data_IF_176292177548
#
_entry.id   IF_176292177548
#
_cell.length_a   1.000
_cell.length_b   1.000
_cell.length_c   1.000
_cell.angle_alpha   90.00
_cell.angle_beta   90.00
_cell.angle_gamma   90.00
#
_symmetry.space_group_name_H-M   'P 1'
#
loop_
_entity.id
_entity.type
_entity.pdbx_description
1 polymer ?
#
# COMPACT_ATOMS: atom_id res chain seq x y z
N UNK A 1 -19.18 11.88 -10.23
CA UNK A 1 -19.19 11.14 -8.73
C UNK A 1 -20.27 10.34 -9.89
N UNK A 2 -21.66 10.66 -9.57
CA UNK A 2 -22.86 9.54 -10.22
C UNK A 2 -22.09 8.75 -11.75
N UNK A 3 -21.58 9.34 -12.42
CA UNK A 3 -21.06 8.34 -13.50
C UNK A 3 -19.81 7.31 -12.97
N UNK A 4 -19.08 7.77 -12.00
CA UNK A 4 -18.50 6.49 -11.20
C UNK A 4 -19.29 5.62 -10.48
N UNK A 5 -20.30 5.80 -9.74
CA UNK A 5 -20.81 4.96 -9.30
C UNK A 5 -21.79 4.37 -9.42
N UNK A 6 -22.36 4.40 -11.21
CA UNK A 6 -22.74 3.89 -11.98
C UNK A 6 -22.25 2.16 -12.33
N UNK A 7 -20.61 2.57 -12.04
CA UNK A 7 -19.97 1.59 -12.91
C UNK A 7 -19.46 0.44 -11.46
N UNK A 8 -20.20 0.68 -10.14
CA UNK A 8 -19.98 0.04 -9.25
C UNK A 8 -21.47 -0.72 -8.93
N UNK A 9 -20.92 -1.93 -8.57
CA UNK A 9 -22.43 -2.65 -7.90
C UNK A 9 -22.89 -2.05 -6.82
N UNK A 10 -24.14 -2.59 -6.14
CA UNK A 10 -25.66 -1.67 -4.68
C UNK A 10 -24.22 -1.83 -3.73
N UNK A 11 -23.45 -2.90 -3.46
CA UNK A 11 -23.03 -3.30 -2.42
C UNK A 11 -21.42 -2.67 -2.27
N UNK A 12 -20.79 -2.52 -3.25
CA UNK A 12 -19.57 -1.06 -3.68
C UNK A 12 -20.13 0.42 -2.97
N UNK A 13 -21.20 0.60 -4.05
CA UNK A 13 -21.91 1.69 -3.68
C UNK A 13 -22.24 1.96 -2.57
N UNK A 14 -22.72 0.85 -1.73
CA UNK A 14 -23.09 1.20 -0.41
C UNK A 14 -21.78 1.45 0.39
N UNK A 15 -20.90 0.59 -0.02
CA UNK A 15 -19.36 0.56 1.14
C UNK A 15 -18.89 1.60 0.95
N UNK A 16 -18.83 2.28 -0.77
CA UNK A 16 -18.32 3.94 -0.40
C UNK A 16 -19.46 5.24 0.08
N UNK A 17 -20.91 5.19 0.24
CA UNK A 17 -21.16 5.94 0.51
C UNK A 17 -21.40 6.11 2.20
N UNK A 18 -21.22 5.17 2.47
CA UNK A 18 -21.10 4.63 4.42
C UNK A 18 -20.01 5.52 4.95
N UNK A 19 -18.86 6.76 4.39
CA UNK A 19 -17.74 7.07 4.46
C UNK A 19 -18.53 8.42 5.15
N UNK A 20 -17.84 9.08 6.45
CA UNK A 20 -18.26 10.65 7.20
C UNK A 20 -17.73 11.86 6.24
N UNK A 21 -16.85 11.37 5.72
CA UNK A 21 -15.75 12.31 4.83
C UNK A 21 -16.04 11.95 3.39
N UNK A 22 -16.15 12.99 2.34
CA UNK A 22 -16.22 13.13 0.88
C UNK A 22 -14.92 12.47 0.05
N UNK A 23 -13.98 12.92 1.22
CA UNK A 23 -12.24 12.52 0.81
C UNK A 23 -12.29 10.85 0.99
N UNK A 24 -12.62 10.28 1.93
CA UNK A 24 -12.46 9.09 2.24
C UNK A 24 -13.23 8.15 1.49
N UNK A 25 -15.06 8.88 0.88
CA UNK A 25 -15.87 8.00 0.18
C UNK A 25 -15.01 8.07 -1.45
N UNK A 26 -14.16 9.64 -1.37
CA UNK A 26 -13.53 9.37 -3.14
C UNK A 26 -12.37 8.30 -3.13
N UNK A 27 -11.60 8.11 -1.80
CA UNK A 27 -10.34 7.11 -1.81
C UNK A 27 -11.04 5.64 -2.04
N UNK A 28 -12.26 5.60 -1.69
CA UNK A 28 -13.12 4.26 -1.54
C UNK A 28 -13.61 3.96 -3.09
N UNK A 29 -14.53 5.44 -3.38
CA UNK A 29 -14.35 4.94 -5.16
C UNK A 29 -13.50 4.62 -5.85
N UNK A 30 -11.97 5.43 -6.09
CA UNK A 30 -11.34 5.28 -6.26
C UNK A 30 -10.48 3.70 -6.42
N UNK A 31 -10.55 3.33 -5.39
CA UNK A 31 -10.12 2.08 -4.87
C UNK A 31 -10.98 0.66 -5.22
N UNK A 32 -11.94 0.89 -5.52
CA UNK A 32 -12.88 0.09 -5.89
C UNK A 32 -12.96 0.12 -7.83
N UNK A 33 -12.72 1.30 -8.42
CA UNK A 33 -12.52 1.23 -9.45
C UNK A 33 -11.54 0.48 -10.10
N UNK A 34 -9.98 1.14 -9.46
CA UNK A 34 -9.00 0.63 -9.80
C UNK A 34 -8.85 -0.98 -9.46
N UNK A 35 -9.68 -1.66 -8.87
CA UNK A 35 -9.87 -3.16 -8.65
C UNK A 35 -10.44 -3.84 -10.04
N UNK A 36 -11.74 -3.35 -10.06
CA UNK A 36 -12.30 -3.58 -11.60
C UNK A 36 -11.47 -3.34 -12.63
N UNK A 37 -10.99 -2.27 -12.98
CA UNK A 37 -10.31 -2.14 -14.11
C UNK A 37 -8.64 -3.20 -14.28
N UNK A 38 -8.51 -3.38 -12.72
CA UNK A 38 -6.99 -4.51 -13.04
C UNK A 38 -8.23 -5.87 -13.49
N UNK A 39 -9.06 -6.10 -12.80
CA UNK A 39 -9.63 -7.40 -13.36
C UNK A 39 -10.03 -7.57 -14.58
N UNK A 40 -11.03 -6.82 -14.91
CA UNK A 40 -11.66 -6.99 -16.35
C UNK A 40 -10.35 -6.91 -17.02
N UNK A 41 -9.31 -5.93 -17.14
CA UNK A 41 -8.60 -5.29 -18.57
C UNK A 41 -7.22 -6.81 -18.24
N UNK A 42 -7.01 -7.66 -17.19
CA UNK A 42 -6.02 -8.56 -17.57
C UNK A 42 -6.42 -9.97 -17.21
N UNK A 43 -7.90 -10.45 -16.99
CA UNK A 43 -8.46 -11.44 -16.55
C UNK A 43 -9.34 -11.78 -18.27
N UNK A 44 -9.64 -10.96 -18.59
CA UNK A 44 -10.28 -10.50 -19.78
C UNK A 44 -11.99 -10.87 -19.93
N UNK A 45 -12.51 -10.40 -18.35
CA UNK A 45 -13.88 -10.90 -17.62
C UNK A 45 -14.39 -9.02 -18.14
N UNK A 46 -15.80 -9.48 -18.01
CA UNK A 46 -16.51 -8.21 -18.41
C UNK A 46 -16.62 -7.54 -17.18
N UNK A 47 -17.15 -6.10 -17.44
CA UNK A 47 -16.54 -5.14 -16.60
C UNK A 47 -17.77 -5.67 -15.07
N UNK A 48 -19.04 -5.96 -15.36
CA UNK A 48 -19.93 -6.18 -14.32
C UNK A 48 -19.68 -7.20 -13.21
N UNK A 49 -18.82 -8.67 -14.27
CA UNK A 49 -18.04 -9.96 -13.69
C UNK A 49 -16.76 -9.47 -12.45
N UNK A 50 -16.14 -8.02 -12.79
CA UNK A 50 -14.87 -8.06 -12.74
C UNK A 50 -14.63 -7.48 -10.77
N UNK A 51 -15.75 -8.37 -10.11
CA UNK A 51 -16.02 -8.49 -8.21
C UNK A 51 -15.09 -8.73 -7.71
N UNK A 52 -14.17 -7.93 -6.44
CA UNK A 52 -13.44 -8.38 -5.60
C UNK A 52 -14.03 -8.42 -4.75
N UNK A 53 -13.65 -10.00 -4.32
CA UNK A 53 -14.45 -10.31 -3.27
C UNK A 53 -13.29 -10.48 -1.73
N UNK A 54 -13.71 -10.85 -0.71
CA UNK A 54 -12.89 -10.72 0.91
C UNK A 54 -12.46 -12.13 1.11
N UNK A 55 -11.42 -12.66 1.74
CA UNK A 55 -10.47 -13.96 1.63
C UNK A 55 -11.24 -14.28 3.40
N UNK A 56 -10.50 -15.02 4.03
CA UNK A 56 -10.93 -15.22 5.49
C UNK A 56 -10.12 -14.34 6.14
N UNK A 57 -9.33 -13.23 5.51
CA UNK A 57 -8.81 -12.37 6.34
C UNK A 57 -8.64 -10.85 5.77
N UNK A 58 -9.94 -10.91 5.60
CA UNK A 58 -10.63 -9.48 4.73
C UNK A 58 -10.32 -9.07 3.42
N UNK A 59 -8.88 -9.41 3.05
CA UNK A 59 -7.91 -8.63 1.99
C UNK A 59 -8.64 -9.22 0.40
N UNK A 60 -8.94 -8.34 -0.26
CA UNK A 60 -9.80 -8.40 -1.37
C UNK A 60 -9.08 -9.42 -2.53
N UNK A 61 -9.81 -10.13 -2.90
CA UNK A 61 -9.31 -10.82 -3.98
C UNK A 61 -10.08 -11.36 -4.92
N UNK A 62 -9.74 -11.34 -5.59
CA UNK A 62 -10.52 -12.21 -7.38
C UNK A 62 -10.24 -14.13 -7.71
N UNK A 63 -11.85 -14.53 -8.00
CA UNK A 63 -11.82 -15.90 -7.81
C UNK A 63 -12.47 -16.03 -8.93
N UNK A 64 -12.02 -17.22 -10.32
CA UNK A 64 -12.69 -17.50 -11.02
C UNK A 64 -14.01 -18.35 -10.81
N UNK A 65 -14.97 -18.83 -11.56
CA UNK A 65 -15.87 -20.01 -11.11
C UNK A 65 -15.01 -21.07 -10.68
N UNK A 66 -14.21 -21.79 -11.28
CA UNK A 66 -13.49 -22.70 -11.44
C UNK A 66 -12.65 -22.52 -9.92
N UNK A 67 -12.48 -21.51 -8.90
CA UNK A 67 -12.22 -21.17 -7.68
C UNK A 67 -10.41 -20.61 -8.13
N UNK A 68 -10.01 -20.58 -8.76
CA UNK A 68 -8.89 -20.11 -9.60
C UNK A 68 -8.74 -18.77 -8.98
N UNK A 69 -7.01 -18.28 -8.55
CA UNK A 69 -6.72 -16.67 -8.79
C UNK A 69 -6.34 -16.31 -10.22
N UNK A 70 -6.70 -15.79 -10.73
CA UNK A 70 -5.89 -15.58 -12.01
C UNK A 70 -5.01 -14.32 -11.94
N UNK A 71 -5.46 -13.44 -11.03
CA UNK A 71 -5.04 -12.23 -10.66
C UNK A 71 -4.83 -11.44 -9.24
N UNK A 72 -3.49 -12.11 -8.77
CA UNK A 72 -3.03 -11.37 -7.23
C UNK A 72 -3.10 -10.24 -7.11
N UNK A 73 -3.54 -9.37 -6.27
CA UNK A 73 -3.01 -8.32 -5.96
C UNK A 73 -3.71 -7.23 -4.75
N UNK A 74 -2.60 -6.74 -4.39
CA UNK A 74 -2.87 -5.97 -3.08
C UNK A 74 -2.98 -4.08 -3.35
N UNK A 75 -4.18 -3.59 -2.31
CA UNK A 75 -4.20 -2.25 -2.98
C UNK A 75 -4.04 -1.30 -1.33
N UNK A 76 -3.44 -0.02 -2.09
CA UNK A 76 -3.99 0.84 -0.73
C UNK A 76 -3.93 2.16 -1.28
N UNK A 77 -4.38 2.90 -0.41
CA UNK A 77 -4.87 4.86 -0.88
C UNK A 77 -4.62 5.63 0.26
N UNK A 78 -3.63 6.99 -0.19
CA UNK A 78 -3.64 7.94 1.02
C UNK A 78 -3.76 9.15 0.04
N UNK A 79 -3.89 10.46 0.77
CA UNK A 79 -4.13 11.58 0.09
C UNK A 79 -4.61 12.11 -1.28
N UNK A 80 -5.55 11.34 -1.76
CA UNK A 80 -6.52 11.61 -2.90
C UNK A 80 -5.78 10.22 -4.29
N UNK A 81 -4.77 9.67 -3.63
CA UNK A 81 -3.98 8.62 -4.74
C UNK A 81 -4.50 6.97 -4.02
N UNK A 82 -4.85 6.42 -5.15
CA UNK A 82 -5.40 5.00 -4.92
C UNK A 82 -3.95 4.39 -6.05
N UNK A 83 -2.96 3.01 -5.12
CA UNK A 83 -2.62 2.35 -5.69
C UNK A 83 -2.65 0.80 -5.81
N UNK A 84 -2.35 0.16 -6.94
CA UNK A 84 -3.18 -1.44 -7.25
C UNK A 84 -1.63 -1.51 -7.66
N UNK A 85 -1.02 -2.62 -7.12
CA UNK A 85 0.14 -3.82 -7.25
C UNK A 85 -0.33 -5.19 -7.51
N UNK A 86 -0.45 -5.48 -9.07
CA UNK A 86 -1.20 -6.55 -9.13
C UNK A 86 0.00 -8.14 -10.26
N UNK A 87 -0.16 -9.02 -10.20
CA UNK A 87 0.51 -9.98 -10.59
C UNK A 87 -0.43 -11.04 -11.29
N UNK A 88 -0.93 -10.92 -13.05
CA UNK A 88 -1.13 -12.21 -13.54
C UNK A 88 -0.41 -13.61 -13.07
N UNK A 89 -1.47 -14.72 -13.49
CA UNK A 89 -0.73 -15.66 -13.26
C UNK A 89 0.24 -16.20 -12.25
N UNK A 90 -0.19 -15.76 -11.36
CA UNK A 90 1.04 -15.53 -10.10
C UNK A 90 1.33 -17.43 -10.01
N UNK A 91 2.93 -16.87 -9.67
CA UNK A 91 3.52 -18.26 -9.19
C UNK A 91 2.81 -19.25 -7.50
N UNK A 92 2.78 -20.50 -7.51
CA UNK A 92 2.09 -20.93 -6.30
C UNK A 92 2.35 -20.42 -4.92
N UNK A 93 1.57 -19.60 -4.10
CA UNK A 93 2.31 -19.40 -3.01
C UNK A 93 2.87 -18.03 -2.76
N UNK A 94 3.32 -17.05 -4.16
CA UNK A 94 3.60 -15.92 -4.43
C UNK A 94 2.59 -15.04 -3.51
N UNK A 95 3.12 -14.10 -2.87
CA UNK A 95 1.79 -13.23 -2.23
C UNK A 95 2.62 -11.74 -2.45
N UNK A 96 1.54 -10.96 -2.38
CA UNK A 96 2.22 -9.32 -2.87
C UNK A 96 1.65 -8.44 -1.65
N UNK A 97 1.96 -6.72 -1.75
CA UNK A 97 1.53 -6.00 -0.69
C UNK A 97 2.00 -4.93 -1.18
N UNK A 98 1.26 -3.54 -1.59
CA UNK A 98 1.58 -2.75 -1.81
C UNK A 98 0.89 -1.50 -0.85
N UNK A 99 1.86 -0.80 -0.44
CA UNK A 99 1.36 0.73 0.69
C UNK A 99 1.71 1.95 -0.17
N UNK A 100 1.14 2.90 0.21
CA UNK A 100 1.27 4.73 -0.35
C UNK A 100 1.77 5.43 0.60
N UNK A 101 2.26 6.42 1.03
CA UNK A 101 2.14 7.08 2.21
C UNK A 101 2.75 8.39 1.59
N UNK A 102 1.91 9.88 1.86
CA UNK A 102 1.85 11.03 1.94
C UNK A 102 2.34 11.83 3.13
N UNK A 103 3.47 12.15 3.32
CA UNK A 103 4.18 13.00 4.36
C UNK A 103 3.71 14.15 4.35
N UNK A 104 3.34 15.09 3.22
CA UNK A 104 2.77 16.35 2.74
C UNK A 104 1.35 16.38 3.79
N UNK A 105 0.77 15.27 3.64
CA UNK A 105 -1.12 14.89 3.78
C UNK A 105 -1.05 15.72 5.10
N UNK A 106 -0.26 15.78 6.09
CA UNK A 106 0.11 15.63 7.73
C UNK A 106 0.87 16.05 8.39
N UNK A 107 1.58 16.86 7.42
CA UNK A 107 2.95 17.66 7.47
C UNK A 107 2.43 18.77 8.62
N UNK A 108 1.45 19.75 8.57
CA UNK A 108 0.86 20.81 9.83
C UNK A 108 0.84 20.23 10.88
N UNK A 109 0.09 19.03 10.88
CA UNK A 109 -0.41 18.35 12.31
C UNK A 109 1.15 17.70 13.29
N UNK A 110 1.81 16.68 12.37
CA UNK A 110 3.09 16.02 12.90
C UNK A 110 4.05 17.64 13.25
N UNK A 111 4.13 18.45 12.35
CA UNK A 111 5.16 19.89 12.88
C UNK A 111 4.34 20.40 14.28
N UNK A 112 3.20 20.64 14.18
CA UNK A 112 2.98 21.29 15.82
C UNK A 112 2.75 19.81 16.40
N UNK A 113 3.16 18.67 16.32
CA UNK A 113 3.25 17.57 17.48
C UNK A 113 4.61 17.92 17.45
N UNK A 114 5.69 17.77 16.66
CA UNK A 114 6.87 17.84 16.79
C UNK A 114 7.81 19.20 17.62
N UNK A 115 6.90 20.37 17.35
CA UNK A 115 7.06 21.57 18.25
C UNK A 115 7.08 21.39 19.68
N UNK A 116 5.71 20.70 20.11
CA UNK A 116 5.25 20.79 21.10
C UNK A 116 6.54 19.57 22.31
N UNK A 117 5.83 18.65 21.74
CA UNK A 117 6.56 16.93 22.01
C UNK A 117 7.67 16.87 22.07
N UNK A 118 8.13 16.68 20.54
CA UNK A 118 9.39 16.80 20.35
C UNK A 118 9.57 15.11 19.68
N UNK A 119 10.67 15.26 19.05
CA UNK A 119 11.08 14.12 18.08
C UNK A 119 10.75 12.61 18.70
N UNK A 120 11.45 12.26 19.87
CA UNK A 120 11.39 11.07 20.67
C UNK A 120 10.12 10.66 20.93
N UNK A 121 9.12 11.88 21.87
CA UNK A 121 7.99 11.67 21.89
C UNK A 121 6.86 11.05 20.95
N UNK A 122 7.63 11.70 19.45
CA UNK A 122 6.39 11.12 18.25
C UNK A 122 6.97 10.21 18.13
N UNK A 123 8.12 9.15 18.03
CA UNK A 123 8.98 7.81 17.60
C UNK A 123 8.02 7.40 18.32
N UNK A 124 7.83 7.95 20.18
CA UNK A 124 7.42 6.55 21.00
C UNK A 124 5.88 6.20 20.54
N UNK A 125 5.15 7.40 20.65
CA UNK A 125 3.58 7.36 20.08
C UNK A 125 3.39 5.93 19.24
N UNK A 126 4.18 5.46 18.56
CA UNK A 126 4.34 4.69 17.29
C UNK A 126 5.28 3.45 17.81
N UNK A 127 6.08 3.19 18.84
CA UNK A 127 6.81 1.86 19.19
C UNK A 127 6.27 0.91 19.34
N UNK A 128 5.33 0.83 19.47
CA UNK A 128 4.29 -0.63 19.64
C UNK A 128 4.33 -1.56 18.33
N UNK A 129 4.25 -0.74 17.25
CA UNK A 129 4.48 -1.40 15.49
C UNK A 129 5.50 -1.48 15.14
N UNK A 130 6.71 -1.12 15.76
CA UNK A 130 7.83 -0.93 14.93
C UNK A 130 8.62 -2.18 16.03
N UNK A 131 10.08 -3.03 15.55
CA UNK A 131 10.95 -3.54 15.62
C UNK A 131 11.61 -2.08 16.73
N UNK A 132 12.26 -2.82 18.05
CA UNK A 132 13.37 -2.04 18.63
C UNK A 132 14.58 -1.22 18.05
N UNK A 133 15.06 -2.04 16.64
CA UNK A 133 16.35 -1.40 16.27
C UNK A 133 15.60 -0.52 15.55
N UNK A 134 14.88 -0.37 15.36
CA UNK A 134 13.82 0.51 14.44
C UNK A 134 13.46 2.06 14.63
N UNK A 135 13.09 1.64 16.03
CA UNK A 135 12.92 2.56 17.16
C UNK A 135 14.16 3.40 17.75
N UNK A 136 15.32 2.82 17.51
CA UNK A 136 16.51 3.15 18.07
C UNK A 136 16.99 4.34 16.63
N UNK A 137 17.13 3.41 15.44
CA UNK A 137 17.03 4.31 14.30
C UNK A 137 16.95 5.37 13.96
N UNK A 138 14.92 5.58 14.12
CA UNK A 138 14.77 6.79 14.22
C UNK A 138 15.45 8.07 15.20
N UNK A 139 14.99 7.24 16.00
CA UNK A 139 15.33 8.47 17.43
C UNK A 139 16.95 8.72 17.39
N UNK A 140 17.90 8.31 16.67
CA UNK A 140 19.29 8.27 16.29
C UNK A 140 19.00 9.78 15.67
N UNK A 141 18.35 9.92 14.91
CA UNK A 141 18.04 11.11 13.60
C UNK A 141 17.69 12.19 14.49
N UNK A 142 17.38 12.79 15.20
CA UNK A 142 17.19 13.19 16.68
C UNK A 142 17.43 14.87 15.64
N UNK A 143 16.26 15.17 15.23
CA UNK A 143 16.11 16.46 14.20
C UNK A 143 15.90 17.84 15.33
N UNK A 144 16.95 18.93 14.52
CA UNK A 144 16.64 19.61 15.80
C UNK A 144 15.66 21.04 15.18
N UNK A 145 15.48 22.10 15.90
CA UNK A 145 14.29 23.02 15.48
C UNK A 145 14.06 23.55 14.20
N UNK A 146 15.37 23.65 12.95
CA UNK A 146 14.55 23.41 11.71
C UNK A 146 13.20 22.21 11.32
N UNK A 147 12.96 23.34 10.58
CA UNK A 147 11.62 22.65 10.22
C UNK A 147 12.40 21.82 8.83
N UNK A 148 13.22 21.82 7.82
CA UNK A 148 13.75 21.11 6.57
C UNK A 148 14.39 19.65 7.47
N UNK A 149 14.69 19.86 8.75
CA UNK A 149 15.60 18.72 9.40
C UNK A 149 14.13 18.17 10.13
N UNK A 150 12.97 19.04 10.66
CA UNK A 150 12.01 17.36 10.94
C UNK A 150 11.34 17.25 10.10
N UNK A 151 11.46 17.79 8.75
CA UNK A 151 10.49 17.20 7.60
C UNK A 151 11.05 16.24 7.27
N UNK A 152 12.65 16.47 6.88
CA UNK A 152 13.40 15.37 7.03
C UNK A 152 13.42 13.93 7.45
N UNK A 153 13.23 14.25 9.30
CA UNK A 153 12.81 13.25 9.77
C UNK A 153 11.52 12.14 9.89
N UNK A 154 10.45 13.23 9.53
CA UNK A 154 9.30 12.81 9.08
C UNK A 154 9.45 11.80 7.59
N UNK A 155 9.95 12.13 6.75
CA UNK A 155 10.38 11.42 5.69
C UNK A 155 10.58 9.95 5.80
N UNK A 156 12.03 9.96 7.02
CA UNK A 156 12.72 8.91 6.98
C UNK A 156 11.56 7.95 8.01
N UNK A 157 10.83 8.62 9.18
CA UNK A 157 9.51 7.84 9.67
C UNK A 157 8.52 7.41 8.95
N UNK A 158 8.32 8.13 7.62
CA UNK A 158 7.14 7.79 6.70
C UNK A 158 7.52 6.70 5.74
N UNK A 159 8.60 6.76 5.01
CA UNK A 159 9.70 5.86 4.48
C UNK A 159 9.86 4.19 5.57
N UNK A 160 9.74 4.21 6.70
CA UNK A 160 9.52 2.94 7.13
C UNK A 160 8.42 2.24 7.74
N UNK A 161 7.75 3.67 7.88
CA UNK A 161 5.83 2.68 7.96
C UNK A 161 5.40 2.39 6.34
N UNK A 162 5.77 3.04 5.57
CA UNK A 162 5.25 2.24 4.14
C UNK A 162 5.74 1.03 3.76
N UNK A 163 7.32 0.72 4.35
CA UNK A 163 8.09 0.01 4.06
C UNK A 163 7.21 -1.56 5.08
N UNK A 164 7.00 -1.11 6.33
CA UNK A 164 6.27 -2.48 7.21
C UNK A 164 4.63 -2.58 6.72
N UNK A 165 4.09 -1.66 6.19
CA UNK A 165 2.88 -2.18 6.19
C UNK A 165 2.16 -2.68 4.74
N UNK A 166 3.55 -2.55 3.81
CA UNK A 166 3.88 -3.43 2.62
C UNK A 166 3.62 -4.63 2.79
N UNK A 167 5.13 -5.02 3.73
CA UNK A 167 4.75 -6.34 4.24
C UNK A 167 4.14 -7.19 4.85
N UNK A 168 2.92 -6.05 5.56
CA UNK A 168 2.10 -6.44 6.80
C UNK A 168 0.85 -6.70 5.82
N UNK A 169 0.68 -6.07 4.91
CA UNK A 169 -0.20 -6.55 3.63
C UNK A 169 -0.27 -7.72 2.57
N UNK A 170 0.90 -7.79 2.59
CA UNK A 170 1.71 -9.17 1.27
C UNK A 170 1.45 -10.14 2.48
N UNK A 171 1.65 -10.94 3.75
CA UNK A 171 1.12 -11.25 4.99
C UNK A 171 0.10 -11.87 4.83
N UNK A 172 -1.25 -10.58 5.14
CA UNK A 172 -2.72 -10.34 4.87
C UNK A 172 -2.91 -10.20 6.58
N UNK A 173 -1.78 -10.19 7.33
CA UNK A 173 -2.28 -10.26 8.84
C UNK A 173 -2.49 -8.49 9.21
N UNK A 174 -3.32 -8.16 9.37
CA UNK A 174 -3.61 -7.03 9.63
C UNK A 174 -2.57 -6.50 10.99
N UNK A 175 -2.37 -4.95 11.47
CA UNK A 175 -1.84 -4.51 12.49
C UNK A 175 -2.31 -4.61 14.19
N UNK A 176 -2.70 -6.02 13.98
CA UNK A 176 -3.19 -6.45 15.15
C UNK A 176 -2.47 -7.82 15.44
N UNK A 177 -1.93 -8.15 14.66
CA UNK A 177 0.10 -9.43 14.48
C UNK A 177 0.59 -9.42 15.71
N UNK A 178 0.69 -10.01 16.97
CA UNK A 178 1.68 -9.95 17.86
C UNK A 178 3.28 -9.93 17.85
N UNK A 179 3.39 -10.34 16.56
CA UNK A 179 4.85 -10.24 15.93
C UNK A 179 5.21 -8.96 15.49
N UNK A 180 4.76 -8.19 15.05
CA UNK A 180 4.90 -6.79 14.44
C UNK A 180 6.19 -6.20 14.94
N UNK A 181 6.56 -6.00 16.42
CA UNK A 181 7.76 -5.55 17.26
C UNK A 181 9.09 -7.01 16.61
N UNK A 182 8.62 -8.10 16.18
CA UNK A 182 9.88 -9.11 15.44
C UNK A 182 10.66 -8.59 14.27
N UNK A 183 9.35 -7.93 13.60
CA UNK A 183 9.68 -7.60 12.06
C UNK A 183 10.72 -6.31 11.98
N UNK A 184 11.33 -6.19 11.36
CA UNK A 184 12.96 -5.05 11.39
C UNK A 184 12.96 -4.69 9.94
N UNK A 185 12.72 -3.50 9.72
CA UNK A 185 13.33 -3.18 8.12
C UNK A 185 14.89 -2.43 8.13
N UNK A 186 15.91 -2.71 7.86
CA UNK A 186 17.04 -1.94 7.83
C UNK A 186 17.53 -1.82 6.56
N UNK A 187 18.51 -0.82 7.35
CA UNK A 187 18.88 0.25 5.70
C UNK A 187 17.59 1.19 4.98
N UNK A 188 16.73 1.17 6.08
CA UNK A 188 15.52 2.17 5.75
C UNK A 188 15.57 3.60 5.34
N UNK A 189 15.33 3.91 4.74
CA UNK A 189 15.21 5.47 4.29
C UNK A 189 14.57 5.94 3.72
N UNK A 190 13.69 6.99 3.15
CA UNK A 190 13.38 7.93 2.09
C UNK A 190 14.18 7.65 0.63
N UNK A 191 13.72 7.92 -0.62
CA UNK A 191 14.06 7.20 -2.17
C UNK A 191 15.49 7.89 -2.20
N UNK A 192 14.98 9.55 -1.86
CA UNK A 192 16.56 10.12 -2.31
C UNK A 192 17.42 9.66 -1.39
N UNK A 193 17.27 9.10 -0.32
CA UNK A 193 18.82 9.01 0.75
C UNK A 193 19.13 7.88 0.70
N UNK A 194 18.52 6.45 -0.42
CA UNK A 194 18.92 5.42 0.10
C UNK A 194 19.97 4.78 -0.80
N UNK A 195 20.62 4.14 -0.14
CA UNK A 195 22.36 3.82 -0.47
C UNK A 195 22.47 2.52 -0.85
N UNK A 196 21.35 1.32 -0.51
CA UNK A 196 21.21 0.30 -0.86
C UNK A 196 19.99 -0.29 -0.63
N UNK A 197 19.64 -1.87 -0.78
CA UNK A 197 18.82 -2.42 -0.91
C UNK A 197 18.07 -2.71 0.44
N UNK A 198 17.11 -2.80 0.74
CA UNK A 198 16.60 -2.41 2.38
C UNK A 198 16.43 -3.97 2.65
N UNK A 199 16.67 -4.39 3.87
CA UNK A 199 17.03 -5.37 4.81
C UNK A 199 15.26 -6.04 5.27
N UNK A 200 14.61 -7.19 5.25
CA UNK A 200 13.95 -7.56 5.85
C UNK A 200 14.03 -8.08 6.76
N UNK A 201 14.42 -8.11 8.54
CA UNK A 201 14.25 -9.26 9.21
C UNK A 201 13.29 -9.36 9.92
N UNK A 202 13.13 -10.82 10.41
CA UNK A 202 12.05 -11.50 11.10
C UNK A 202 12.27 -12.46 12.25
N UNK A 203 12.57 -11.60 13.70
CA UNK A 203 12.41 -12.73 14.86
C UNK A 203 14.15 -12.74 14.93
N UNK A 204 15.00 -11.57 14.23
CA UNK A 204 16.52 -11.80 14.15
C UNK A 204 17.11 -12.66 13.23
N UNK A 205 16.65 -13.19 12.31
CA UNK A 205 16.83 -13.48 11.00
C UNK A 205 16.55 -12.68 9.97
N UNK A 206 17.28 -13.02 8.74
CA UNK A 206 17.39 -11.99 7.48
C UNK A 206 16.02 -13.18 6.47
N UNK A 207 15.47 -12.00 6.32
CA UNK A 207 13.89 -12.84 5.42
C UNK A 207 14.48 -12.80 3.91
N UNK A 208 15.00 -14.34 3.64
CA UNK A 208 15.55 -13.51 2.15
C UNK A 208 14.40 -14.26 1.08
N UNK A 209 13.26 -14.65 0.91
CA UNK A 209 12.22 -14.78 0.35
C UNK A 209 11.03 -13.71 -0.41
N UNK A 210 11.50 -12.44 0.36
CA UNK A 210 11.20 -11.22 0.25
C UNK A 210 11.89 -10.26 -0.29
N UNK A 211 11.50 -9.69 -1.37
CA UNK A 211 11.66 -8.36 -2.21
C UNK A 211 10.93 -7.08 -1.85
N UNK A 212 11.72 -6.38 -1.35
CA UNK A 212 10.95 -5.00 -1.00
C UNK A 212 11.41 -3.81 -1.66
N UNK A 213 10.49 -2.93 -2.05
CA UNK A 213 11.14 -1.84 -2.62
C UNK A 213 10.32 -0.50 -2.16
N UNK A 214 10.93 0.52 -2.11
CA UNK A 214 10.36 2.04 -1.83
C UNK A 214 10.78 2.76 -2.92
N UNK A 215 9.72 3.54 -3.76
CA UNK A 215 10.26 4.41 -4.51
C UNK A 215 9.33 5.67 -4.60
N UNK A 216 9.61 6.90 -5.02
CA UNK A 216 9.31 7.88 -4.87
C UNK A 216 8.13 8.02 -6.02
N UNK A 217 7.30 9.02 -5.96
CA UNK A 217 6.46 9.27 -6.81
C UNK A 217 5.39 10.73 -6.83
N UNK A 218 5.36 11.62 -7.84
CA UNK A 218 5.03 12.92 -8.08
C UNK A 218 6.01 13.67 -7.26
N UNK A 219 7.26 13.45 -6.14
CA UNK A 219 7.79 14.19 -5.55
C UNK A 219 7.25 14.00 -3.71
N UNK A 220 5.73 13.77 -3.96
CA UNK A 220 5.01 14.02 -2.31
C UNK A 220 4.88 13.01 -1.96
N UNK A 221 4.75 11.46 -2.67
CA UNK A 221 4.63 10.01 -2.41
C UNK A 221 5.77 9.75 -2.44
N UNK A 222 6.00 8.75 -1.28
CA UNK A 222 6.16 7.29 -1.43
C UNK A 222 5.78 5.77 -1.23
N UNK A 223 5.73 4.89 -2.29
CA UNK A 223 4.95 3.97 -2.69
C UNK A 223 6.05 2.38 -2.55
N UNK A 224 5.29 1.46 -1.49
CA UNK A 224 6.67 0.31 -1.40
C UNK A 224 6.04 -0.64 -1.67
N UNK A 225 6.31 -1.67 -2.66
CA UNK A 225 6.19 -3.25 -2.76
C UNK A 225 6.66 -4.19 -2.27
N UNK A 226 6.14 -4.89 -1.36
CA UNK A 226 6.57 -6.44 -1.15
C UNK A 226 6.37 -7.63 -1.78
N UNK A 227 6.78 -8.32 -2.17
CA UNK A 227 6.57 -9.56 -3.00
C UNK A 227 7.71 -11.02 -2.04
N UNK A 228 6.57 -11.79 -1.92
CA UNK A 228 6.81 -13.18 -1.14
C UNK A 228 7.32 -14.36 -2.19
N UNK A 229 8.16 -14.77 -3.22
CA UNK A 229 8.40 -15.78 -3.89
C UNK A 229 7.34 -16.62 -3.89
N UNK A 230 7.57 -17.64 -4.90
CA UNK A 230 6.51 -18.44 -4.90
C UNK A 230 7.60 -19.96 -4.18
N UNK A 231 6.61 -20.73 -4.14
CA UNK A 231 6.81 -22.77 -3.16
C UNK A 231 8.18 -23.13 -3.70
N UNK A 232 8.56 -22.46 -4.97
CA UNK A 232 9.72 -23.09 -5.85
C UNK A 232 10.41 -21.79 -5.67
N UNK A 233 10.14 -20.86 -4.95
CA UNK A 233 11.30 -19.50 -5.21
C UNK A 233 11.22 -18.95 -6.28
N UNK A 234 10.12 -18.92 -7.06
CA UNK A 234 9.89 -17.73 -7.84
C UNK A 234 9.76 -16.64 -7.98
N UNK A 235 10.10 -15.20 -8.56
CA UNK A 235 10.34 -14.03 -8.15
C UNK A 235 9.49 -13.73 -9.25
N UNK A 236 9.51 -12.12 -9.15
CA UNK A 236 8.38 -11.68 -10.13
C UNK A 236 9.38 -10.37 -10.22
N UNK A 237 9.30 -10.31 -11.61
CA UNK A 237 9.76 -8.94 -12.12
C UNK A 237 9.21 -7.32 -11.53
N UNK A 238 9.54 -6.34 -10.78
CA UNK A 238 8.39 -5.09 -10.20
C UNK A 238 8.79 -4.29 -11.01
N UNK A 239 8.06 -4.07 -12.25
CA UNK A 239 8.04 -2.35 -13.23
C UNK A 239 8.01 -1.14 -12.43
N UNK A 240 7.86 -0.47 -12.70
CA UNK A 240 7.34 1.02 -12.92
C UNK A 240 5.89 1.29 -12.15
N UNK A 241 5.17 2.21 -11.66
CA UNK A 241 3.76 2.56 -11.29
C UNK A 241 3.91 3.05 -13.02
N UNK A 242 2.39 2.97 -13.43
CA UNK A 242 1.74 3.77 -14.47
C UNK A 242 1.06 4.52 -13.83
N UNK A 243 0.61 5.56 -13.57
CA UNK A 243 -0.40 6.50 -13.59
C UNK A 243 -2.29 6.58 -14.57
N UNK A 244 -2.89 6.69 -13.94
CA UNK A 244 -4.12 6.26 -14.33
C UNK A 244 -4.95 7.10 -14.13
N UNK A 245 -5.48 7.88 -15.09
CA UNK A 245 -7.07 8.95 -15.19
C UNK A 245 -8.15 8.36 -14.65
N UNK A 246 -8.09 8.78 -14.18
CA UNK A 246 -10.29 8.44 -13.79
C UNK A 246 -10.95 8.18 -14.64
N UNK A 247 -10.71 9.11 -15.55
CA UNK A 247 -11.53 9.10 -17.06
C UNK A 247 -11.26 8.00 -17.74
N UNK A 248 -10.35 7.86 -18.08
CA UNK A 248 -9.46 6.42 -18.78
C UNK A 248 -10.32 5.32 -18.38
N UNK A 249 -10.35 4.88 -16.66
CA UNK A 249 -11.02 4.09 -16.15
C UNK A 249 -12.80 3.67 -16.40
N UNK A 250 -13.06 5.19 -16.35
CA UNK A 250 -14.35 5.02 -16.62
C UNK A 250 -14.74 4.72 -17.88
N UNK A 251 -14.45 5.53 -18.94
CA UNK A 251 -14.20 5.83 -20.28
C UNK A 251 -14.13 3.61 -20.87
N UNK A 252 -13.31 3.00 -19.84
CA UNK A 252 -13.11 1.16 -20.34
C UNK A 252 -13.78 0.51 -19.39
N UNK A 253 -14.65 1.09 -18.39
CA UNK A 253 -15.66 0.26 -17.56
C UNK A 253 -17.23 0.56 -18.53
N UNK A 254 -17.38 1.59 -19.00
CA UNK A 254 -18.41 1.97 -19.84
C UNK A 254 -18.29 0.98 -21.26
N UNK A 255 -17.53 1.43 -22.16
CA UNK A 255 -16.97 0.33 -22.81
C UNK A 255 -17.08 -1.43 -22.94
N UNK A 256 -15.96 -1.54 -21.31
CA UNK A 256 -16.13 -3.05 -20.84
C UNK A 256 -17.27 -3.75 -21.02
N UNK A 257 -18.40 -2.78 -20.37
CA UNK A 257 -19.76 -2.97 -20.27
C UNK A 257 -20.83 -3.41 -21.58
N UNK A 258 -20.56 -2.31 -22.47
CA UNK A 258 -21.11 -2.62 -23.59
C UNK A 258 -20.87 -3.23 -24.81
N UNK A 259 -19.69 -4.46 -24.49
CA UNK A 259 -18.88 -5.03 -25.55
C UNK A 259 -19.92 -6.96 -24.98
N UNK A 260 -20.54 -6.85 -24.28
CA UNK A 260 -21.79 -7.91 -24.37
C UNK A 260 -23.22 -8.20 -25.19
#
# INVERSE_FOLDING_TARGET
>A
ASRALSLLTEKERASVLRYYHVRDAKLALASALVKRYAISRFCGVPWSSAEATRDARTKPVFRTSDGDEPLLFNVSHQAGLAVLFAVHNPPKGLAVGVDVVCPTERRTRDLGTLAGEGWNSFVDMHAEVFGLGEVTALKKINPGADVAERDRALRYFYALWCLREAYVKMTGEALLASWLRDLEMRGFAPPEDMTGSQEVWFKGEEVKDVDIKLVSLLGEYMISTAVRRGENGEGVEVGDFKMLDIEQVLAFGEDATDAL
#
